data_IF_623793377439
#
_entry.id   IF_623793377439
#
_cell.length_a   1.000
_cell.length_b   1.000
_cell.length_c   1.000
_cell.angle_alpha   90.00
_cell.angle_beta   90.00
_cell.angle_gamma   90.00
#
_symmetry.space_group_name_H-M   'P 1'
#
loop_
_entity.id
_entity.type
_entity.pdbx_description
1 polymer ?
#
# COMPACT_ATOMS: atom_id res chain seq x y z
N UNK A 1 -43.89 12.76 9.85
CA UNK A 1 -42.82 12.92 8.86
C UNK A 1 -41.57 13.97 8.87
N UNK A 2 -41.06 13.06 10.30
CA UNK A 2 -40.17 14.74 10.65
C UNK A 2 -38.82 14.02 11.08
N UNK A 3 -38.75 12.39 11.76
CA UNK A 3 -37.60 11.60 12.27
C UNK A 3 -36.32 11.69 10.91
N UNK A 4 -36.57 10.88 10.04
CA UNK A 4 -36.21 10.24 8.90
C UNK A 4 -35.41 11.87 8.39
N UNK A 5 -36.01 12.94 8.13
CA UNK A 5 -35.53 13.33 7.31
C UNK A 5 -34.60 14.53 7.92
N UNK A 6 -35.13 15.02 9.46
CA UNK A 6 -33.94 15.22 10.15
C UNK A 6 -32.74 14.66 10.54
N UNK A 7 -32.74 13.27 10.49
CA UNK A 7 -31.46 12.07 10.61
C UNK A 7 -30.63 12.36 9.61
N UNK A 8 -31.47 12.63 8.34
CA UNK A 8 -30.50 12.88 7.39
C UNK A 8 -29.71 13.96 6.54
N UNK A 9 -30.71 14.99 7.65
CA UNK A 9 -29.91 16.61 7.59
C UNK A 9 -28.88 16.19 8.51
N UNK A 10 -28.71 16.24 9.51
CA UNK A 10 -27.99 15.58 10.56
C UNK A 10 -26.68 15.03 9.75
N UNK A 11 -26.87 13.86 9.48
CA UNK A 11 -25.88 13.19 8.84
C UNK A 11 -25.38 13.87 7.62
N UNK A 12 -25.87 14.75 6.82
CA UNK A 12 -24.99 15.50 5.43
C UNK A 12 -24.14 17.04 6.86
N UNK A 13 -24.51 17.47 7.42
CA UNK A 13 -24.32 18.32 8.24
C UNK A 13 -23.15 17.75 8.70
N UNK A 14 -22.85 16.33 9.83
CA UNK A 14 -21.70 15.89 9.54
C UNK A 14 -20.83 15.42 9.06
N UNK A 15 -21.19 14.66 7.53
CA UNK A 15 -20.30 14.83 6.61
C UNK A 15 -19.51 15.93 6.11
N UNK A 16 -20.25 16.71 5.79
CA UNK A 16 -19.43 17.88 5.43
C UNK A 16 -19.15 19.03 6.96
N UNK A 17 -18.60 18.59 8.13
CA UNK A 17 -17.93 19.04 8.65
C UNK A 17 -16.70 18.26 8.83
N UNK A 18 -16.36 17.16 8.28
CA UNK A 18 -15.48 16.09 8.33
C UNK A 18 -13.62 16.89 7.86
N UNK A 19 -13.30 17.19 8.44
CA UNK A 19 -12.09 18.06 8.11
C UNK A 19 -10.73 17.79 6.72
N UNK A 20 -11.62 17.14 6.09
CA UNK A 20 -11.05 16.40 5.09
C UNK A 20 -9.75 17.83 4.01
N UNK A 21 -10.63 18.77 3.86
CA UNK A 21 -9.63 19.71 2.83
C UNK A 21 -8.82 20.35 3.93
N UNK A 22 -8.74 20.08 5.37
CA UNK A 22 -8.35 21.24 6.20
C UNK A 22 -6.52 19.88 6.51
N UNK A 23 -7.15 18.81 6.40
CA UNK A 23 -6.26 17.43 6.48
C UNK A 23 -5.16 17.42 5.56
N UNK A 24 -5.85 17.77 3.90
CA UNK A 24 -5.58 18.08 2.50
C UNK A 24 -4.08 18.21 2.88
N UNK A 25 -4.83 19.73 2.90
CA UNK A 25 -3.86 21.16 3.24
C UNK A 25 -2.54 20.93 4.11
N UNK A 26 -2.68 20.46 5.27
CA UNK A 26 -1.64 19.89 6.12
C UNK A 26 -0.77 19.27 5.83
N UNK A 27 -1.37 18.08 5.11
CA UNK A 27 -0.08 17.42 4.38
C UNK A 27 0.40 17.93 3.30
N UNK A 28 -0.09 18.68 2.65
CA UNK A 28 0.62 19.50 1.08
C UNK A 28 1.82 20.01 1.56
N UNK A 29 1.59 20.77 2.86
CA UNK A 29 2.76 21.63 4.02
C UNK A 29 3.63 20.57 4.37
N UNK A 30 3.34 19.75 4.51
CA UNK A 30 4.53 19.08 5.21
C UNK A 30 5.11 18.09 4.11
N UNK A 31 4.77 17.99 3.15
CA UNK A 31 5.16 17.54 1.80
C UNK A 31 5.99 18.16 1.55
N UNK A 32 6.33 19.78 1.47
CA UNK A 32 6.69 21.30 0.99
C UNK A 32 8.09 21.11 1.92
N UNK A 33 7.25 21.16 3.30
CA UNK A 33 8.52 21.08 4.57
C UNK A 33 9.57 20.02 4.73
N UNK A 34 9.23 18.59 4.15
CA UNK A 34 10.13 17.72 4.00
C UNK A 34 10.98 17.92 2.79
N UNK A 35 10.53 18.81 1.72
CA UNK A 35 11.17 18.41 0.46
C UNK A 35 12.43 19.91 1.08
N UNK A 36 12.40 20.68 1.32
CA UNK A 36 13.12 21.36 1.62
C UNK A 36 14.23 21.14 3.41
N UNK A 37 13.72 20.19 3.91
CA UNK A 37 14.74 19.51 5.01
C UNK A 37 15.47 18.57 4.29
N UNK A 38 15.42 17.92 3.17
CA UNK A 38 15.91 16.95 2.54
C UNK A 38 17.71 18.05 1.91
N UNK A 39 17.02 19.24 1.04
CA UNK A 39 17.35 20.30 0.36
C UNK A 39 18.54 20.68 1.40
N UNK A 40 18.37 20.48 3.08
CA UNK A 40 19.33 21.42 3.85
C UNK A 40 19.93 20.16 4.41
N UNK A 41 19.59 19.11 4.28
CA UNK A 41 20.34 17.77 5.04
C UNK A 41 21.96 17.18 3.91
N UNK A 42 21.10 17.69 2.59
CA UNK A 42 22.37 17.59 1.54
C UNK A 42 23.70 18.55 2.00
N UNK A 43 23.29 19.97 2.76
CA UNK A 43 24.11 20.59 2.46
C UNK A 43 24.91 20.20 4.18
N UNK A 44 24.24 19.60 5.14
CA UNK A 44 24.52 19.23 6.66
C UNK A 44 24.66 17.87 6.99
N UNK A 45 25.63 17.17 8.17
CA UNK A 45 26.17 16.18 7.84
C UNK A 45 25.07 15.55 9.15
N UNK A 46 23.79 16.37 9.68
CA UNK A 46 23.61 16.22 10.95
C UNK A 46 22.32 15.75 10.31
N UNK A 47 21.62 14.21 10.58
CA UNK A 47 20.01 14.44 10.53
C UNK A 47 19.32 14.60 11.30
N UNK A 48 18.88 15.49 12.01
CA UNK A 48 17.88 15.92 12.24
C UNK A 48 16.40 16.16 12.05
N UNK A 49 15.20 15.34 12.68
CA UNK A 49 14.00 15.23 12.33
C UNK A 49 13.43 15.03 10.71
N UNK A 50 14.11 14.35 9.74
CA UNK A 50 13.28 13.89 8.78
C UNK A 50 12.76 12.46 9.28
N UNK A 51 13.15 11.72 9.98
CA UNK A 51 12.18 10.33 10.50
C UNK A 51 10.73 10.95 10.93
N UNK A 52 11.07 11.92 11.83
CA UNK A 52 9.66 12.47 12.58
C UNK A 52 8.64 12.90 11.59
N UNK A 53 9.28 13.94 10.39
CA UNK A 53 8.31 14.57 9.78
C UNK A 53 8.07 13.21 8.50
N UNK A 54 8.41 12.39 8.56
CA UNK A 54 8.01 11.75 7.14
C UNK A 54 6.69 10.32 8.30
N UNK A 55 7.08 10.31 9.71
CA UNK A 55 5.92 9.81 10.17
C UNK A 55 4.83 10.42 9.91
N UNK A 56 4.93 11.81 10.33
CA UNK A 56 3.57 13.20 10.77
C UNK A 56 2.98 12.55 9.28
N UNK A 57 3.87 12.78 8.05
CA UNK A 57 3.38 12.33 6.29
C UNK A 57 2.49 11.71 6.36
N UNK A 58 3.10 10.32 7.09
CA UNK A 58 2.55 8.94 7.12
C UNK A 58 1.17 8.87 8.23
N UNK A 59 1.03 9.48 9.36
CA UNK A 59 0.08 9.72 10.00
C UNK A 59 -1.16 10.40 9.01
N UNK A 60 -0.82 11.31 8.32
CA UNK A 60 -1.96 12.27 7.34
C UNK A 60 -2.34 11.60 6.33
N UNK A 61 -1.57 10.97 5.65
CA UNK A 61 -2.36 9.88 4.67
C UNK A 61 -3.22 8.82 4.88
N UNK A 62 -3.00 8.14 6.19
CA UNK A 62 -3.93 7.41 6.82
C UNK A 62 -5.27 7.66 7.33
N UNK A 63 -5.11 9.29 7.80
CA UNK A 63 -6.29 10.17 8.44
C UNK A 63 -7.31 10.36 7.40
N UNK A 64 -6.67 11.13 5.86
CA UNK A 64 -7.35 11.44 4.63
C UNK A 64 -7.85 10.29 4.28
N UNK A 65 -7.21 9.24 4.31
CA UNK A 65 -7.86 7.56 3.86
C UNK A 65 -8.94 7.35 4.64
N UNK A 66 -9.03 7.59 6.06
CA UNK A 66 -10.42 6.94 6.65
C UNK A 66 -11.11 7.61 6.83
N UNK A 67 -10.78 9.07 6.37
CA UNK A 67 -11.95 10.08 6.37
C UNK A 67 -12.66 9.86 5.38
N UNK A 68 -12.20 10.21 4.11
CA UNK A 68 -12.86 9.80 2.92
C UNK A 68 -13.23 8.37 3.03
N UNK A 69 -13.08 6.90 3.80
CA UNK A 69 -14.00 6.07 4.06
C UNK A 69 -15.18 6.37 5.13
N UNK A 70 -14.82 7.16 5.93
CA UNK A 70 -16.21 7.44 6.55
C UNK A 70 -16.87 8.85 6.00
N UNK A 71 -16.44 9.22 4.84
CA UNK A 71 -17.59 9.62 4.27
C UNK A 71 -18.26 9.15 3.34
N UNK A 72 -17.52 7.82 2.63
CA UNK A 72 -18.51 6.75 2.07
C UNK A 72 -19.42 6.10 2.86
N UNK A 73 -19.12 5.57 4.19
CA UNK A 73 -20.11 4.94 4.94
C UNK A 73 -21.11 5.75 5.20
N UNK A 74 -21.06 6.97 5.57
CA UNK A 74 -21.99 7.69 5.83
C UNK A 74 -22.98 8.37 4.58
N UNK A 75 -22.61 8.50 3.24
CA UNK A 75 -23.04 7.85 2.04
C UNK A 75 -24.15 6.89 2.14
N UNK A 76 -23.44 5.53 2.05
CA UNK A 76 -24.21 4.44 2.40
C UNK A 76 -25.22 4.22 3.11
N UNK A 77 -25.42 5.01 4.62
CA UNK A 77 -26.25 4.67 5.36
C UNK A 77 -26.99 5.57 5.05
N UNK A 78 -26.68 7.08 4.33
CA UNK A 78 -28.17 7.69 4.03
C UNK A 78 -28.64 6.68 2.67
N UNK A 79 -28.14 6.17 1.30
CA UNK A 79 -28.70 5.42 0.63
C UNK A 79 -29.55 4.01 1.13
N UNK A 80 -29.17 3.70 2.48
CA UNK A 80 -29.92 2.43 3.12
C UNK A 80 -30.79 2.49 3.79
N UNK A 81 -30.85 4.01 4.14
CA UNK A 81 -32.42 4.96 4.58
C UNK A 81 -33.66 5.76 3.80
N UNK A 82 -33.06 4.89 2.28
CA UNK A 82 -33.69 5.65 1.08
C UNK A 82 -33.89 6.96 0.79
N UNK A 83 -32.75 7.80 1.60
CA UNK A 83 -32.06 8.99 1.17
C UNK A 83 -31.34 9.24 0.24
N UNK A 84 -31.40 10.61 -0.57
CA UNK A 84 -30.28 10.64 -1.41
C UNK A 84 -28.76 11.30 -0.63
N UNK A 85 -27.55 10.40 -1.02
CA UNK A 85 -26.43 11.07 -0.52
C UNK A 85 -26.29 12.38 -0.38
N UNK A 86 -25.57 13.00 0.33
CA UNK A 86 -25.23 14.50 0.13
C UNK A 86 -24.52 15.31 -0.64
N UNK A 87 -25.07 15.71 -2.03
CA UNK A 87 -24.46 15.78 -2.81
C UNK A 87 -23.96 17.21 -2.62
N UNK A 88 -22.84 17.87 -2.73
CA UNK A 88 -21.65 18.15 -3.25
C UNK A 88 -20.43 17.59 -2.75
N UNK A 89 -20.14 16.79 -3.51
CA UNK A 89 -18.80 16.66 -3.51
C UNK A 89 -18.13 17.51 -4.34
N UNK A 90 -17.48 18.48 -3.36
CA UNK A 90 -17.26 20.15 -3.91
C UNK A 90 -15.64 19.50 -4.41
N UNK A 91 -15.79 19.64 -5.77
CA UNK A 91 -14.42 19.01 -6.81
C UNK A 91 -13.29 19.66 -5.58
N UNK A 92 -12.69 18.41 -4.97
CA UNK A 92 -11.37 18.69 -4.31
C UNK A 92 -10.70 19.61 -5.10
N UNK A 93 -10.33 20.41 -5.58
CA UNK A 93 -8.96 21.35 -6.10
C UNK A 93 -8.14 20.78 -5.17
N UNK A 94 -7.93 19.70 -5.70
CA UNK A 94 -6.07 19.48 -5.69
C UNK A 94 -5.40 19.96 -6.62
N UNK A 95 -4.71 20.86 -5.89
CA UNK A 95 -4.20 22.18 -7.00
C UNK A 95 -3.86 21.42 -8.11
N UNK A 96 -4.21 20.95 -9.34
CA UNK A 96 -3.49 20.52 -10.15
C UNK A 96 -2.00 20.38 -10.44
N UNK A 97 -1.09 19.15 -10.07
CA UNK A 97 0.02 18.95 -9.70
C UNK A 97 0.72 19.16 -11.10
N UNK A 98 1.16 20.89 -10.32
CA UNK A 98 2.37 20.82 -11.39
C UNK A 98 3.64 19.84 -12.23
N UNK A 99 3.67 19.92 -13.47
CA UNK A 99 4.39 18.56 -13.76
C UNK A 99 5.17 18.55 -12.94
N UNK A 100 5.60 17.58 -12.32
CA UNK A 100 6.48 16.87 -11.47
C UNK A 100 7.83 17.34 -11.44
N UNK A 101 8.60 18.11 -10.94
CA UNK A 101 10.41 18.49 -10.97
C UNK A 101 10.34 17.09 -10.99
N UNK A 102 11.40 16.35 -11.89
CA UNK A 102 12.54 14.98 -11.89
C UNK A 102 12.45 14.96 -10.46
N UNK A 103 11.64 13.66 -9.92
CA UNK A 103 12.22 13.22 -9.32
C UNK A 103 13.54 13.11 -8.54
N UNK A 104 14.23 13.22 -7.09
CA UNK A 104 15.21 13.30 -7.01
C UNK A 104 16.04 11.88 -6.74
N UNK A 105 17.12 12.07 -7.55
CA UNK A 105 17.38 10.55 -7.50
C UNK A 105 17.89 9.77 -6.32
N UNK A 106 17.63 10.24 -5.08
CA UNK A 106 17.81 9.60 -3.80
C UNK A 106 16.74 8.49 -3.84
N UNK A 107 15.29 9.09 -4.07
CA UNK A 107 14.07 8.07 -4.20
C UNK A 107 13.93 6.76 -4.95
N UNK A 108 14.30 7.09 -6.01
CA UNK A 108 14.67 5.72 -7.33
C UNK A 108 15.75 4.89 -6.67
N UNK A 109 17.01 5.53 -6.84
CA UNK A 109 17.91 4.81 -6.04
C UNK A 109 17.92 3.94 -4.66
N UNK A 110 16.89 4.12 -4.21
CA UNK A 110 16.37 3.83 -2.34
C UNK A 110 15.55 2.61 -3.01
N UNK A 111 14.60 2.87 -3.46
CA UNK A 111 14.11 1.93 -4.19
C UNK A 111 14.47 0.54 -4.59
N UNK A 112 15.19 1.30 -5.54
CA UNK A 112 16.51 -0.22 -6.49
C UNK A 112 17.26 -0.57 -5.76
N UNK A 113 18.09 -0.09 -4.41
CA UNK A 113 19.29 -0.90 -4.00
C UNK A 113 18.30 -1.95 -3.17
N UNK A 114 16.92 -1.48 -2.49
CA UNK A 114 16.47 -2.11 -1.82
C UNK A 114 15.62 -3.66 -2.79
N UNK A 115 15.25 -3.02 -3.54
CA UNK A 115 15.08 -4.28 -4.37
C UNK A 115 15.85 -5.27 -4.43
N UNK A 116 17.37 -5.14 -5.04
CA UNK A 116 18.37 -5.69 -5.41
C UNK A 116 18.68 -6.71 -3.84
N UNK A 117 18.90 -6.00 -2.89
CA UNK A 117 18.99 -6.52 -1.52
C UNK A 117 17.79 -7.76 -1.18
N UNK A 118 16.36 -7.29 -1.35
CA UNK A 118 15.51 -8.50 -0.79
C UNK A 118 15.65 -9.29 -1.99
N UNK A 119 15.73 -8.99 -3.46
CA UNK A 119 15.69 -10.22 -4.51
C UNK A 119 17.05 -11.10 -4.53
N UNK A 120 18.23 -10.76 -4.07
CA UNK A 120 19.57 -11.29 -3.74
C UNK A 120 20.14 -10.98 -5.64
N UNK A 121 20.00 -10.05 -5.93
CA UNK A 121 20.50 -9.56 -7.41
C UNK A 121 21.91 -10.05 -7.37
N UNK A 122 22.50 -11.04 -8.24
CA UNK A 122 23.82 -10.59 -8.85
C UNK A 122 24.02 -9.84 -9.10
N UNK A 123 25.78 -8.75 -9.43
CA UNK A 123 25.95 -8.04 -10.03
C UNK A 123 26.16 -7.93 -11.68
N UNK A 124 26.03 -9.21 -11.99
CA UNK A 124 25.47 -9.23 -13.87
C UNK A 124 24.23 -9.01 -14.08
N UNK A 125 23.09 -9.19 -12.86
CA UNK A 125 22.04 -8.89 -13.25
C UNK A 125 20.81 -7.36 -12.91
N UNK A 126 22.22 -7.01 -12.25
CA UNK A 126 22.15 -5.68 -11.39
C UNK A 126 21.80 -4.43 -12.48
N UNK A 127 21.49 -4.82 -13.82
CA UNK A 127 21.15 -3.99 -14.81
C UNK A 127 19.72 -3.07 -14.74
N UNK A 128 19.54 -2.22 -13.30
CA UNK A 128 18.36 -1.88 -13.34
C UNK A 128 17.67 -0.90 -14.77
N UNK A 129 16.24 -1.46 -15.16
CA UNK A 129 16.02 -0.90 -15.96
C UNK A 129 16.17 0.68 -15.60
N UNK A 130 16.78 1.18 -17.34
CA UNK A 130 17.13 2.26 -17.12
C UNK A 130 15.80 3.50 -17.05
N UNK A 131 14.54 2.87 -18.05
CA UNK A 131 13.34 3.67 -17.67
C UNK A 131 12.60 3.45 -17.02
N UNK A 132 11.89 4.32 -16.10
CA UNK A 132 10.71 4.21 -15.38
C UNK A 132 9.41 3.95 -16.74
N UNK A 133 8.68 2.57 -16.26
CA UNK A 133 7.28 2.72 -16.51
C UNK A 133 6.31 3.26 -15.97
N UNK A 134 5.47 4.09 -16.40
CA UNK A 134 4.79 4.77 -16.09
C UNK A 134 3.12 3.94 -16.39
N UNK A 135 3.03 2.86 -15.06
CA UNK A 135 2.02 1.75 -14.67
C UNK A 135 1.01 1.78 -14.20
N UNK A 136 -0.37 1.98 -14.01
CA UNK A 136 -1.12 2.19 -13.10
C UNK A 136 -1.40 1.12 -12.10
N UNK A 137 -1.58 1.51 -10.78
CA UNK A 137 -1.50 0.35 -9.50
C UNK A 137 -2.04 -0.75 -9.72
N UNK A 138 -3.15 -1.07 -10.56
CA UNK A 138 -4.36 -2.26 -10.63
C UNK A 138 -3.17 -3.21 -11.67
N UNK A 139 -3.25 -2.87 -12.90
CA UNK A 139 -2.13 -3.32 -13.93
C UNK A 139 -0.77 -3.47 -13.86
N UNK A 140 -0.19 -2.98 -12.90
CA UNK A 140 1.10 -3.42 -12.37
C UNK A 140 0.79 -4.68 -11.03
N UNK A 141 -0.28 -4.48 -10.54
CA UNK A 141 -0.37 -5.28 -9.45
C UNK A 141 -0.67 -7.09 -9.88
N UNK A 142 -1.82 -6.63 -11.21
CA UNK A 142 -1.50 -8.07 -12.11
C UNK A 142 -1.06 -8.33 -12.11
N UNK A 143 -0.16 -7.77 -12.94
CA UNK A 143 1.26 -7.89 -13.97
C UNK A 143 1.69 -8.97 -12.77
N UNK A 144 2.57 -8.28 -11.97
CA UNK A 144 3.56 -8.97 -10.59
C UNK A 144 2.85 -10.45 -10.18
N UNK A 145 1.43 -9.95 -9.67
CA UNK A 145 0.98 -11.30 -9.31
C UNK A 145 0.85 -12.76 -10.40
N UNK A 146 0.58 -12.52 -11.33
CA UNK A 146 0.72 -13.33 -12.88
C UNK A 146 2.58 -13.83 -12.68
N UNK A 147 3.39 -13.11 -12.96
CA UNK A 147 4.80 -13.10 -13.18
C UNK A 147 5.08 -14.05 -11.81
N UNK A 148 4.43 -14.03 -10.54
CA UNK A 148 5.11 -14.48 -9.68
C UNK A 148 4.44 -15.86 -9.28
N UNK A 149 2.65 -16.10 -10.10
CA UNK A 149 2.59 -17.78 -10.35
C UNK A 149 3.45 -17.99 -11.32
N UNK A 150 3.95 -17.59 -12.32
CA UNK A 150 4.67 -18.30 -13.37
C UNK A 150 5.82 -18.59 -12.96
N UNK A 151 6.47 -17.94 -11.76
CA UNK A 151 7.79 -19.16 -11.34
C UNK A 151 9.04 -17.74 -11.80
N UNK A 152 8.98 -16.88 -12.68
CA UNK A 152 9.97 -16.06 -13.11
C UNK A 152 10.40 -14.89 -12.37
N UNK A 153 11.11 -15.34 -11.49
CA UNK A 153 11.78 -14.45 -10.39
C UNK A 153 12.96 -12.77 -10.88
N UNK A 154 13.16 -13.38 -11.92
CA UNK A 154 13.92 -12.38 -12.85
C UNK A 154 13.31 -11.17 -13.56
N UNK A 155 11.95 -11.73 -14.32
CA UNK A 155 11.00 -10.97 -14.51
C UNK A 155 10.37 -10.32 -13.45
N UNK A 156 10.06 -10.32 -12.67
CA UNK A 156 9.24 -10.04 -11.09
C UNK A 156 10.36 -8.63 -10.99
N UNK A 157 11.79 -9.48 -10.47
CA UNK A 157 12.60 -8.03 -10.32
C UNK A 157 12.26 -7.05 -10.86
N UNK A 158 12.51 -7.47 -12.36
CA UNK A 158 12.60 -6.28 -13.68
C UNK A 158 11.65 -5.62 -13.65
N UNK A 159 10.38 -5.89 -13.25
CA UNK A 159 9.14 -5.45 -13.25
C UNK A 159 9.30 -4.13 -12.17
N UNK A 160 9.88 -4.72 -10.94
CA UNK A 160 9.60 -3.90 -9.86
C UNK A 160 10.62 -2.81 -9.66
N UNK A 161 11.95 -2.88 -10.45
CA UNK A 161 12.65 -2.17 -10.59
C UNK A 161 12.66 -1.78 -11.48
N UNK A 162 11.95 -1.41 -13.07
CA UNK A 162 10.94 -0.32 -13.71
C UNK A 162 9.80 0.28 -12.93
N UNK A 163 9.24 -0.28 -11.65
CA UNK A 163 8.08 0.35 -11.31
C UNK A 163 8.64 1.80 -10.60
N UNK A 164 8.23 2.77 -10.49
CA UNK A 164 8.02 4.10 -10.36
C UNK A 164 7.46 4.04 -8.28
N UNK A 165 8.41 4.49 -7.45
CA UNK A 165 8.49 4.35 -5.93
C UNK A 165 7.41 4.66 -5.91
N UNK A 166 6.37 5.80 -6.18
CA UNK A 166 5.42 6.23 -5.72
C UNK A 166 4.41 5.32 -6.23
N UNK A 167 4.37 4.54 -7.48
CA UNK A 167 2.94 3.56 -7.34
C UNK A 167 3.35 2.60 -6.22
N UNK A 168 4.78 2.32 -6.42
CA UNK A 168 5.13 0.73 -5.86
C UNK A 168 4.52 0.86 -4.08
N UNK A 169 5.12 1.88 -3.53
CA UNK A 169 4.67 1.74 -1.94
C UNK A 169 2.92 1.50 -2.07
N UNK A 170 2.21 1.66 -2.76
CA UNK A 170 0.82 1.31 -2.85
C UNK A 170 0.25 0.34 -3.23
N UNK A 171 0.69 -0.80 -3.55
CA UNK A 171 0.51 -2.20 -3.67
C UNK A 171 -0.07 -2.49 -2.97
N UNK A 172 0.36 -2.29 -1.34
CA UNK A 172 -0.01 -3.15 -0.26
C UNK A 172 -1.52 -2.45 -0.28
N UNK A 173 -1.97 -1.80 -0.48
CA UNK A 173 -3.64 -1.15 -0.74
C UNK A 173 -4.37 -2.29 -1.69
N UNK A 174 -3.64 -3.38 -2.42
CA UNK A 174 -4.57 -4.03 -3.31
C UNK A 174 -4.85 -5.08 -2.35
N UNK A 175 -2.99 -5.39 -2.47
CA UNK A 175 -2.49 -6.76 -1.83
C UNK A 175 -3.12 -7.28 -0.73
N UNK A 176 -3.51 -6.82 0.70
CA UNK A 176 -3.75 -6.95 1.90
C UNK A 176 -4.99 -7.27 1.60
N UNK A 177 -6.15 -6.99 1.44
CA UNK A 177 -7.69 -7.02 1.53
C UNK A 177 -7.83 -8.97 0.79
N UNK A 178 -7.35 -8.87 -0.42
CA UNK A 178 -7.18 -10.25 -1.75
C UNK A 178 -6.51 -11.17 -0.39
N UNK A 179 -5.80 -10.55 0.33
CA UNK A 179 -4.39 -12.11 0.87
C UNK A 179 -5.88 -12.15 1.87
N UNK A 180 -6.17 -11.87 2.50
CA UNK A 180 -7.46 -12.21 3.31
C UNK A 180 -8.67 -13.03 3.28
N UNK A 181 -9.34 -12.35 1.84
CA UNK A 181 -9.93 -13.50 1.30
C UNK A 181 -9.29 -14.73 0.94
N UNK A 182 -8.55 -14.46 0.06
CA UNK A 182 -7.92 -15.86 -0.25
C UNK A 182 -7.42 -16.75 0.68
N UNK A 183 -6.90 -16.16 1.99
CA UNK A 183 -6.92 -17.02 2.93
C UNK A 183 -8.10 -17.79 3.63
N UNK A 184 -9.23 -17.06 3.86
CA UNK A 184 -10.13 -17.32 4.40
C UNK A 184 -10.72 -18.50 3.68
N UNK A 185 -11.31 -18.46 2.00
CA UNK A 185 -11.02 -19.12 0.83
C UNK A 185 -10.30 -20.55 1.27
N UNK A 186 -8.94 -20.51 1.20
CA UNK A 186 -8.00 -21.73 1.74
C UNK A 186 -8.06 -22.46 3.04
N UNK A 187 -8.74 -21.70 4.02
CA UNK A 187 -8.88 -22.32 5.64
C UNK A 187 -10.67 -23.05 5.33
N UNK A 188 -11.53 -22.26 4.72
CA UNK A 188 -12.90 -22.47 4.67
C UNK A 188 -13.01 -22.16 6.15
N UNK A 189 -12.74 -21.20 6.47
CA UNK A 189 -13.20 -20.39 7.92
C UNK A 189 -12.05 -19.47 7.95
N UNK A 190 -12.76 -18.48 9.11
CA UNK A 190 -12.21 -16.75 9.00
C UNK A 190 -10.32 -17.04 9.57
N UNK A 191 -9.32 -16.57 9.62
CA UNK A 191 -7.77 -17.04 9.89
C UNK A 191 -7.81 -16.54 11.32
N UNK A 192 -7.46 -16.98 11.87
CA UNK A 192 -6.79 -17.56 13.01
C UNK A 192 -5.46 -17.33 13.80
N UNK A 193 -4.89 -17.36 14.62
CA UNK A 193 -3.83 -17.76 15.30
C UNK A 193 -3.51 -19.35 14.88
N UNK A 194 -4.60 -20.09 15.55
CA UNK A 194 -4.17 -21.21 15.34
C UNK A 194 -4.02 -22.22 13.39
N UNK A 195 -4.33 -21.58 12.82
CA UNK A 195 -4.43 -22.07 11.32
C UNK A 195 -3.22 -20.89 10.40
N UNK A 196 -2.70 -20.25 11.35
CA UNK A 196 -1.65 -19.42 10.13
C UNK A 196 -0.68 -20.59 9.93
N UNK A 197 -0.04 -21.32 10.25
CA UNK A 197 1.02 -22.46 10.51
C UNK A 197 0.44 -23.38 9.16
N UNK A 198 -0.80 -23.48 8.82
CA UNK A 198 -1.36 -23.86 7.29
C UNK A 198 -1.06 -23.14 5.84
N UNK A 199 -1.03 -21.69 6.51
CA UNK A 199 -1.06 -20.74 5.39
C UNK A 199 0.42 -20.59 5.20
N UNK A 200 1.31 -20.17 6.01
CA UNK A 200 2.74 -20.56 5.99
C UNK A 200 3.25 -21.65 5.34
N UNK A 201 2.81 -22.68 5.89
CA UNK A 201 3.49 -24.27 4.98
C UNK A 201 3.13 -23.68 3.19
N UNK A 202 1.95 -23.32 2.87
CA UNK A 202 1.66 -22.61 1.21
C UNK A 202 2.49 -21.65 0.59
N UNK A 203 3.02 -20.50 1.73
CA UNK A 203 3.38 -19.20 1.25
C UNK A 203 5.06 -19.26 1.46
N UNK A 204 5.61 -19.52 2.45
CA UNK A 204 6.88 -19.68 2.66
C UNK A 204 7.75 -20.31 1.42
N UNK A 205 7.17 -21.24 0.59
CA UNK A 205 8.32 -21.16 -0.63
C UNK A 205 8.43 -20.76 -1.36
N UNK A 206 7.04 -20.10 -2.04
CA UNK A 206 7.20 -18.35 -3.27
C UNK A 206 8.01 -17.00 -2.36
N UNK A 207 7.83 -16.83 -1.14
CA UNK A 207 8.52 -16.26 -0.40
C UNK A 207 9.90 -16.25 -0.48
N UNK A 208 10.42 -17.44 -0.01
CA UNK A 208 11.91 -17.48 -0.30
C UNK A 208 12.13 -17.59 -1.89
N UNK A 209 11.42 -18.38 -2.94
CA UNK A 209 11.85 -18.45 -4.32
C UNK A 209 12.37 -17.10 -4.42
N UNK A 210 10.68 -15.95 -4.28
CA UNK A 210 11.06 -14.65 -4.76
C UNK A 210 11.91 -13.33 -4.36
N UNK A 211 11.80 -13.49 -3.03
CA UNK A 211 12.32 -12.66 -1.71
C UNK A 211 13.52 -13.46 -0.96
N UNK A 212 14.45 -13.75 -1.40
CA UNK A 212 15.41 -14.99 -0.77
C UNK A 212 16.71 -13.67 0.47
N UNK A 213 16.01 -12.40 0.12
CA UNK A 213 17.05 -11.43 0.87
C UNK A 213 15.97 -11.01 2.09
N UNK A 214 14.66 -11.18 2.34
CA UNK A 214 13.96 -11.29 3.35
C UNK A 214 14.72 -12.05 4.52
N UNK A 215 14.18 -11.11 5.78
CA UNK A 215 14.08 -12.19 7.00
C UNK A 215 13.27 -13.44 6.92
N UNK A 216 13.68 -14.61 7.27
CA UNK A 216 12.56 -15.76 7.58
C UNK A 216 11.56 -15.72 7.91
N UNK A 217 11.21 -15.02 8.93
CA UNK A 217 9.39 -14.94 9.67
C UNK A 217 9.02 -13.44 8.98
N UNK A 218 9.92 -12.64 7.57
CA UNK A 218 9.09 -11.77 7.02
C UNK A 218 7.76 -12.07 6.77
N UNK A 219 7.59 -13.36 6.04
CA UNK A 219 6.27 -13.72 5.09
C UNK A 219 5.07 -13.94 6.59
N UNK A 220 5.82 -14.71 7.78
CA UNK A 220 4.92 -14.89 8.38
C UNK A 220 4.14 -13.82 9.10
N UNK A 221 5.16 -12.64 9.41
CA UNK A 221 4.57 -11.91 9.86
C UNK A 221 3.45 -10.61 9.54
N UNK A 222 4.16 -10.33 8.01
CA UNK A 222 3.13 -9.88 7.23
C UNK A 222 1.73 -10.46 6.55
N UNK A 223 1.71 -11.93 7.13
CA UNK A 223 0.64 -12.74 6.41
C UNK A 223 -0.04 -12.91 8.23
N UNK A 224 0.11 -12.85 8.98
CA UNK A 224 -0.51 -12.76 10.45
C UNK A 224 -1.05 -11.39 10.24
N UNK A 225 -0.50 -10.34 9.56
CA UNK A 225 -1.14 -9.11 9.73
C UNK A 225 -2.46 -8.60 9.16
N UNK A 226 -2.12 -9.08 7.69
CA UNK A 226 -3.14 -9.12 6.98
C UNK A 226 -4.51 -9.76 7.25
N UNK A 227 -4.08 -10.64 7.98
CA UNK A 227 -5.03 -11.58 9.00
C UNK A 227 -6.05 -11.31 9.78
N UNK A 228 -5.39 -9.81 10.18
CA UNK A 228 -5.77 -9.16 11.77
C UNK A 228 -5.53 -10.09 12.47
N UNK A 229 -4.72 -10.76 12.87
CA UNK A 229 -4.13 -11.67 13.82
C UNK A 229 -2.94 -11.23 14.90
N UNK A 230 -2.33 -10.47 14.47
CA UNK A 230 -1.15 -9.27 14.90
C UNK A 230 -0.87 -7.81 14.28
N UNK A 231 -0.11 -7.36 14.82
CA UNK A 231 0.08 -6.11 14.13
C UNK A 231 1.38 -6.06 13.96
N UNK A 232 1.68 -5.96 12.58
CA UNK A 232 3.30 -5.88 12.36
C UNK A 232 4.15 -4.87 12.91
N UNK A 233 5.37 -5.66 12.92
CA UNK A 233 6.09 -4.23 13.46
C UNK A 233 6.70 -3.57 12.26
N UNK A 234 7.33 -2.20 12.51
CA UNK A 234 7.96 -1.37 11.27
C UNK A 234 8.97 -2.22 10.33
N UNK A 235 8.14 -2.39 9.11
CA UNK A 235 9.25 -2.63 7.87
C UNK A 235 9.72 -1.48 6.79
N UNK A 236 10.31 -1.80 6.09
CA UNK A 236 10.91 -1.01 4.25
C UNK A 236 9.74 -1.55 3.54
N UNK A 237 9.24 -0.23 3.23
CA UNK A 237 7.75 -0.36 2.26
C UNK A 237 7.81 -1.02 1.34
N UNK A 238 9.57 -0.84 0.82
CA UNK A 238 9.68 -1.93 -0.23
C UNK A 238 9.10 -3.32 -0.09
N UNK A 239 9.86 -4.07 1.00
CA UNK A 239 9.18 -5.47 1.35
C UNK A 239 8.05 -5.68 1.30
N UNK A 240 7.27 -5.12 2.14
CA UNK A 240 5.60 -4.91 1.98
C UNK A 240 5.03 -4.50 0.66
N UNK A 241 5.72 -3.87 0.01
CA UNK A 241 5.61 -3.83 -2.04
C UNK A 241 5.34 -5.18 -2.46
N UNK A 242 6.85 -5.45 -2.51
CA UNK A 242 7.63 -6.98 -3.29
C UNK A 242 6.56 -7.56 -2.56
N UNK A 243 6.16 -7.84 -1.39
CA UNK A 243 5.53 -9.37 -0.99
C UNK A 243 4.00 -10.13 -1.15
N UNK A 244 3.56 -8.75 -1.17
CA UNK A 244 1.99 -8.49 -1.28
C UNK A 244 1.57 -9.60 -2.75
N UNK A 245 2.03 -9.14 -3.69
CA UNK A 245 1.77 -9.56 -5.12
C UNK A 245 2.54 -11.40 -5.00
N UNK A 246 3.50 -11.68 -4.49
CA UNK A 246 3.97 -13.15 -4.03
C UNK A 246 2.79 -14.30 -2.94
N UNK A 247 2.62 -12.94 -2.34
CA UNK A 247 1.78 -13.50 -0.96
C UNK A 247 0.15 -14.08 -1.92
N UNK A 248 -0.28 -13.07 -2.64
CA UNK A 248 -1.44 -13.31 -3.63
C UNK A 248 -1.33 -14.43 -4.24
N UNK A 249 -0.27 -14.58 -4.75
CA UNK A 249 0.19 -15.63 -6.17
C UNK A 249 0.17 -16.96 -5.82
N UNK A 250 0.71 -17.20 -4.15
CA UNK A 250 0.92 -18.50 -3.62
C UNK A 250 -0.45 -19.06 -2.95
N UNK A 251 -1.05 -17.81 -2.36
CA UNK A 251 -2.50 -18.40 -1.66
C UNK A 251 -3.07 -18.70 -3.40
N UNK A 252 -3.35 -18.23 -4.31
CA UNK A 252 -4.00 -18.45 -5.52
C UNK A 252 -4.00 -19.86 -6.00
N UNK A 253 -2.76 -20.54 -5.67
CA UNK A 253 -2.02 -21.63 -6.35
C UNK A 253 -2.46 -22.89 -5.41
N UNK A 254 -2.20 -22.03 -3.48
CA UNK A 254 -2.50 -23.36 -2.78
C UNK A 254 -4.17 -23.64 -2.85
N UNK A 255 -5.06 -22.65 -3.64
CA UNK A 255 -6.57 -22.76 -3.66
C UNK A 255 -6.88 -24.31 -4.67
N UNK A 256 -6.28 -23.68 -6.03
CA UNK A 256 -6.25 -24.93 -6.85
C UNK A 256 -5.57 -26.12 -6.67
N UNK A 257 -4.82 -26.07 -5.65
CA UNK A 257 -4.26 -27.61 -5.32
C UNK A 257 -5.33 -28.59 -4.71
N UNK A 258 -6.49 -27.87 -4.19
CA UNK A 258 -7.54 -28.65 -3.39
C UNK A 258 -8.59 -29.02 -3.89
N UNK A 259 -8.71 -28.63 -5.30
CA UNK A 259 -9.65 -29.47 -6.30
C UNK A 259 -8.58 -30.65 -7.00
#
# INVERSE_FOLDING_TARGET
MGTITELGQAVRTATAELPLGGTAQAAARLDEARGILAQALTESVEPAGLPEISRAQTHLDRAITQLIAAAEHLDDYLVSIGLAPGGDKGEIDVPASAPAAPAPDGRRSWWLTRIAEITKADEGQAKAAEEIRHTELTPLFEKLVKIAAGGDRDLFRRELQATDPAVGIRLPALTWPQIRVLATEFLGETPTAKNLDRLRAKTGDRIRQFLPGLDDKAGEIELAAACHVAQPPERHPVDIAAMGPVLVAALIRARGKQD
#
